data_IF_102652071465
#
_entry.id   IF_102652071465
#
_cell.length_a   1.000
_cell.length_b   1.000
_cell.length_c   1.000
_cell.angle_alpha   90.00
_cell.angle_beta   90.00
_cell.angle_gamma   90.00
#
_symmetry.space_group_name_H-M   'P 1'
#
loop_
_entity.id
_entity.type
_entity.pdbx_description
1 polymer ?
#
# COMPACT_ATOMS: atom_id res chain seq x y z
N UNK A 1 6.10 7.65 12.72
CA UNK A 1 7.01 7.15 11.86
C UNK A 1 6.26 7.36 10.85
N UNK A 2 7.32 7.35 9.51
CA UNK A 2 6.40 6.59 8.40
C UNK A 2 7.32 5.72 7.98
N UNK A 3 5.74 4.72 7.69
CA UNK A 3 6.17 3.68 7.26
C UNK A 3 7.28 3.16 6.26
N UNK A 4 7.78 3.68 5.39
CA UNK A 4 8.42 3.58 4.26
C UNK A 4 9.77 3.65 5.35
N UNK A 5 10.24 3.76 6.43
CA UNK A 5 11.23 4.05 6.72
C UNK A 5 11.86 2.72 7.46
N UNK A 6 10.56 1.59 7.49
CA UNK A 6 11.27 0.94 8.24
C UNK A 6 10.99 -0.65 7.11
N UNK A 7 12.06 -1.78 7.79
CA UNK A 7 12.18 -2.63 6.81
C UNK A 7 11.14 -3.12 6.27
N UNK A 8 9.95 -3.70 7.11
CA UNK A 8 8.61 -3.61 6.62
C UNK A 8 7.60 -2.64 7.23
N UNK A 9 7.05 -2.10 6.19
CA UNK A 9 6.29 -1.11 6.78
C UNK A 9 4.79 -1.36 5.96
N UNK A 10 3.65 -0.87 6.89
CA UNK A 10 2.07 -1.25 6.52
C UNK A 10 1.23 -0.15 7.32
N UNK A 11 0.65 0.10 5.73
CA UNK A 11 -0.53 1.23 5.76
C UNK A 11 -2.33 0.98 5.43
N UNK A 12 -2.78 0.86 6.25
CA UNK A 12 -4.25 1.25 5.95
C UNK A 12 -4.45 1.73 5.37
N UNK A 13 -5.44 1.05 4.20
CA UNK A 13 -6.33 1.85 2.74
C UNK A 13 -7.62 1.87 3.26
N UNK A 14 -8.36 2.37 2.57
CA UNK A 14 -9.59 2.90 2.45
C UNK A 14 -10.01 3.13 1.04
N UNK A 15 -9.98 2.04 -0.16
CA UNK A 15 -10.41 2.49 -1.28
C UNK A 15 -12.11 3.11 -2.07
N UNK A 16 -12.41 3.75 -1.81
CA UNK A 16 -13.81 4.51 -2.06
C UNK A 16 -14.31 4.09 -2.77
N UNK A 17 -15.98 3.95 -2.76
CA UNK A 17 -16.58 3.12 -3.91
C UNK A 17 -17.52 4.56 -4.35
N UNK A 18 -17.00 5.20 -5.60
CA UNK A 18 -17.74 5.94 -6.15
C UNK A 18 -18.88 5.90 -7.16
N UNK A 19 -19.82 6.19 -6.62
CA UNK A 19 -21.74 6.46 -7.14
C UNK A 19 -21.35 7.65 -8.29
N UNK A 20 -21.40 7.51 -9.34
CA UNK A 20 -21.48 8.73 -10.23
C UNK A 20 -22.81 9.15 -10.07
N UNK A 21 -24.22 7.81 -10.54
CA UNK A 21 -25.20 8.17 -10.48
C UNK A 21 -25.69 9.66 -9.57
N UNK A 22 -25.32 9.49 -8.25
CA UNK A 22 -26.05 9.77 -6.74
C UNK A 22 -24.95 11.08 -6.52
N UNK A 23 -24.14 11.18 -7.65
CA UNK A 23 -23.18 12.63 -8.13
C UNK A 23 -24.42 13.52 -8.56
N UNK A 24 -24.40 14.81 -7.76
CA UNK A 24 -25.22 15.72 -8.00
C UNK A 24 -24.64 17.11 -8.49
N UNK A 25 -23.47 16.81 -8.45
CA UNK A 25 -22.16 18.37 -9.33
C UNK A 25 -22.15 19.33 -8.50
N UNK A 26 -22.56 19.55 -7.16
CA UNK A 26 -22.49 20.45 -6.41
C UNK A 26 -21.31 21.53 -6.55
N UNK A 27 -21.51 22.94 -6.69
CA UNK A 27 -20.83 24.07 -6.84
C UNK A 27 -19.77 24.08 -5.58
N UNK A 28 -19.96 23.55 -4.15
CA UNK A 28 -19.11 23.09 -3.19
C UNK A 28 -18.81 21.32 -2.66
N UNK A 29 -18.08 20.98 -3.39
CA UNK A 29 -18.36 19.47 -2.87
C UNK A 29 -17.44 19.15 -1.62
N UNK A 30 -18.25 18.59 -1.06
CA UNK A 30 -17.95 18.05 0.27
C UNK A 30 -16.56 17.22 0.17
N UNK A 31 -16.30 15.99 -0.65
CA UNK A 31 -15.20 15.13 -0.89
C UNK A 31 -14.25 16.05 -1.72
N UNK A 32 -14.48 16.93 -2.74
CA UNK A 32 -13.29 18.04 -3.67
C UNK A 32 -12.47 18.77 -1.70
N UNK A 33 -13.21 18.85 -0.82
CA UNK A 33 -12.67 19.55 0.01
C UNK A 33 -11.94 18.64 1.02
N UNK A 34 -12.78 17.65 1.52
CA UNK A 34 -11.81 16.65 1.95
C UNK A 34 -10.90 16.07 1.33
N UNK A 35 -10.61 16.03 0.63
CA UNK A 35 -9.32 15.55 -0.54
C UNK A 35 -7.88 16.25 -0.16
N UNK A 36 -6.82 15.56 0.78
CA UNK A 36 -6.21 16.37 0.79
C UNK A 36 -4.57 15.94 -0.16
N UNK A 37 -5.01 15.47 -1.11
CA UNK A 37 -4.06 15.50 -2.47
C UNK A 37 -4.65 15.62 -3.50
N UNK A 38 -5.80 16.68 -3.39
CA UNK A 38 -6.62 17.24 -4.44
C UNK A 38 -6.69 16.37 -5.48
N UNK A 39 -6.82 15.07 -5.75
CA UNK A 39 -7.00 14.48 -6.95
C UNK A 39 -8.48 14.00 -7.38
N UNK A 40 -9.74 14.51 -6.24
CA UNK A 40 -11.25 14.25 -6.39
C UNK A 40 -11.54 15.93 -6.68
N UNK A 41 -11.89 16.33 -7.76
CA UNK A 41 -12.27 17.64 -8.40
C UNK A 41 -13.47 17.17 -9.34
N UNK A 42 -14.76 18.69 -9.14
CA UNK A 42 -15.45 18.61 -9.92
C UNK A 42 -15.27 19.05 -10.95
N UNK A 43 -15.44 18.45 -12.82
CA UNK A 43 -14.94 18.75 -13.61
C UNK A 43 -16.43 18.81 -14.71
N UNK A 44 -17.22 19.54 -15.11
CA UNK A 44 -18.57 19.78 -16.05
C UNK A 44 -19.83 19.52 -15.26
N UNK A 45 -19.39 19.73 -13.64
CA UNK A 45 -21.05 19.35 -13.06
C UNK A 45 -20.92 18.04 -12.61
N UNK A 46 -19.84 17.57 -12.55
CA UNK A 46 -19.64 16.19 -11.98
C UNK A 46 -18.17 15.82 -11.27
N UNK A 47 -18.08 14.93 -10.20
CA UNK A 47 -16.84 14.47 -9.72
C UNK A 47 -16.09 13.76 -10.17
N UNK A 48 -15.09 13.81 -10.39
CA UNK A 48 -13.79 12.81 -11.01
C UNK A 48 -12.71 13.11 -10.27
N UNK A 49 -12.15 11.58 -9.85
CA UNK A 49 -11.39 11.34 -8.89
C UNK A 49 -10.22 10.32 -10.02
N UNK A 50 -9.20 10.98 -9.91
CA UNK A 50 -8.15 10.26 -10.36
C UNK A 50 -7.50 9.19 -9.24
N UNK A 51 -7.70 8.25 -10.26
CA UNK A 51 -7.28 6.89 -9.50
C UNK A 51 -5.96 6.53 -9.18
N UNK A 52 -5.12 6.72 -10.39
CA UNK A 52 -3.87 6.77 -10.39
C UNK A 52 -2.85 7.71 -9.21
N UNK A 53 -3.26 8.63 -9.42
CA UNK A 53 -3.03 9.88 -7.66
C UNK A 53 -3.65 9.73 -6.75
N UNK A 54 -4.79 8.53 -6.73
CA UNK A 54 -5.59 8.39 -5.10
C UNK A 54 -4.53 7.59 -4.23
N UNK A 55 -4.22 7.57 -3.38
CA UNK A 55 -4.24 7.43 -2.20
C UNK A 55 -4.05 6.28 -1.09
N UNK A 56 -5.52 6.75 -1.83
CA UNK A 56 -6.82 5.57 -0.33
C UNK A 56 -6.89 5.72 0.50
N UNK A 57 -6.69 6.97 1.06
CA UNK A 57 -7.23 7.45 2.24
C UNK A 57 -7.99 7.52 3.30
N UNK A 58 -9.14 7.27 2.30
CA UNK A 58 -10.83 7.15 2.90
C UNK A 58 -11.80 8.29 3.59
N UNK A 59 -10.62 9.87 3.30
CA UNK A 59 -10.95 10.55 3.79
C UNK A 59 -12.42 11.29 3.35
N UNK A 60 -12.52 10.88 2.26
CA UNK A 60 -13.72 11.06 0.70
C UNK A 60 -15.07 10.33 1.27
N UNK A 61 -14.90 9.23 2.24
CA UNK A 61 -15.76 8.37 2.57
C UNK A 61 -16.86 8.85 3.47
N UNK A 62 -18.54 8.88 2.67
CA UNK A 62 -19.25 9.32 3.93
C UNK A 62 -19.41 10.87 4.07
N UNK A 63 -18.12 11.67 2.95
CA UNK A 63 -18.32 13.32 3.26
C UNK A 63 -19.63 13.45 2.51
N UNK A 64 -19.76 12.53 1.34
CA UNK A 64 -20.99 13.37 0.14
C UNK A 64 -22.81 13.34 1.26
N UNK A 65 -23.45 14.46 1.15
CA UNK A 65 -24.41 14.29 1.48
C UNK A 65 -25.87 13.25 0.98
N UNK A 66 -25.48 13.09 -0.55
CA UNK A 66 -25.76 12.37 -1.26
C UNK A 66 -25.52 11.42 -1.53
N UNK A 67 -24.37 10.56 -0.64
CA UNK A 67 -24.05 9.39 -0.30
C UNK A 67 -23.27 8.76 -2.25
N UNK A 68 -22.57 9.57 -2.93
CA UNK A 68 -22.19 9.37 -3.90
C UNK A 68 -20.82 8.82 -3.42
N UNK A 69 -20.17 8.66 -2.07
CA UNK A 69 -19.36 7.49 -1.79
C UNK A 69 -19.58 7.44 -0.15
N UNK A 70 -20.58 6.05 -0.19
CA UNK A 70 -21.05 5.96 1.30
C UNK A 70 -20.17 5.46 1.76
N UNK A 71 -19.35 4.34 1.46
CA UNK A 71 -18.21 3.50 1.71
C UNK A 71 -17.05 3.09 0.89
N UNK A 72 -15.92 2.51 1.28
CA UNK A 72 -14.77 1.89 0.83
C UNK A 72 -14.51 0.54 0.98
N UNK A 73 -13.68 -0.49 0.34
CA UNK A 73 -13.41 -1.66 0.92
C UNK A 73 -11.98 -1.08 1.60
N UNK A 74 -11.60 -1.86 2.96
CA UNK A 74 -10.37 -1.68 3.41
C UNK A 74 -9.14 -2.78 2.86
N UNK A 75 -7.94 -1.95 2.78
CA UNK A 75 -6.87 -2.90 2.41
C UNK A 75 -5.79 -2.62 3.40
N UNK A 76 -4.40 -3.17 3.10
CA UNK A 76 -3.28 -2.70 3.36
C UNK A 76 -2.32 -2.35 2.07
N UNK A 77 -1.41 -1.41 2.28
CA UNK A 77 -0.47 -1.40 1.73
C UNK A 77 0.85 -1.27 2.26
N UNK A 78 1.75 -2.26 1.35
CA UNK A 78 3.07 -2.92 2.16
C UNK A 78 4.38 -2.11 1.49
N UNK A 79 5.17 -1.58 2.26
CA UNK A 79 6.34 -0.86 1.77
C UNK A 79 7.20 -1.77 2.99
N UNK A 80 8.45 -2.13 1.68
CA UNK A 80 9.62 -2.72 1.95
C UNK A 80 11.20 -2.22 1.27
N UNK A 81 11.80 -2.48 2.33
CA UNK A 81 13.07 -1.77 2.09
C UNK A 81 13.89 -0.43 2.57
N UNK A 82 12.72 -0.37 3.88
CA UNK A 82 13.19 1.08 4.24
C UNK A 82 14.05 0.90 5.52
N UNK A 83 15.08 2.21 5.83
CA UNK A 83 15.59 2.04 7.00
C UNK A 83 15.89 3.08 7.81
N UNK A 84 16.02 3.27 8.57
CA UNK A 84 16.50 4.08 9.81
C UNK A 84 17.17 4.27 10.33
N UNK A 85 18.37 5.38 10.56
CA UNK A 85 20.00 5.32 11.43
C UNK A 85 20.74 5.61 10.98
N UNK A 86 21.85 5.62 11.06
CA UNK A 86 23.10 6.22 10.59
C UNK A 86 23.25 5.87 8.68
N UNK A 87 22.40 5.19 8.16
CA UNK A 87 22.59 5.40 6.94
C UNK A 87 20.82 5.36 6.36
N UNK A 88 19.80 6.21 5.66
CA UNK A 88 18.83 6.55 5.78
C UNK A 88 18.32 5.73 4.14
N UNK A 89 17.10 4.90 3.87
CA UNK A 89 16.50 4.41 2.96
C UNK A 89 14.93 4.22 2.64
N UNK A 90 14.61 5.14 2.18
CA UNK A 90 13.15 4.69 1.58
C UNK A 90 12.19 3.75 1.14
N UNK A 91 12.01 2.71 1.89
CA UNK A 91 11.44 2.13 1.14
C UNK A 91 10.01 2.14 0.08
N UNK A 92 10.08 1.01 -1.00
CA UNK A 92 9.08 1.38 -1.83
C UNK A 92 7.97 0.51 -1.26
N UNK A 93 6.37 1.20 -2.03
CA UNK A 93 5.41 -0.43 -1.54
C UNK A 93 5.53 -1.26 -3.17
N UNK A 94 4.97 -2.17 -2.58
CA UNK A 94 4.60 -3.09 -3.42
C UNK A 94 3.10 -2.61 -4.01
N UNK A 95 3.57 -3.26 -5.55
CA UNK A 95 2.25 -2.74 -6.28
C UNK A 95 1.29 -3.68 -6.25
N UNK A 96 0.65 -3.54 -4.99
CA UNK A 96 -0.83 -4.54 -4.55
C UNK A 96 -1.33 -3.98 -3.63
N UNK A 97 -2.47 -3.95 -3.40
CA UNK A 97 -3.28 -3.62 -2.11
C UNK A 97 -3.98 -5.01 -1.92
N UNK A 98 -3.57 -5.27 -0.56
CA UNK A 98 -3.93 -6.48 0.10
C UNK A 98 -5.42 -5.91 0.62
N UNK A 99 -6.50 -6.58 0.39
CA UNK A 99 -7.50 -6.59 1.22
C UNK A 99 -8.21 -7.67 2.45
N UNK A 100 -7.13 -8.60 2.41
CA UNK A 100 -7.45 -9.66 3.68
C UNK A 100 -6.22 -9.27 4.22
N UNK A 101 -6.82 -9.75 5.64
CA UNK A 101 -5.19 -9.70 6.87
C UNK A 101 -4.23 -11.06 6.56
N UNK A 102 -5.01 -12.03 6.13
CA UNK A 102 -4.31 -13.16 5.66
C UNK A 102 -3.02 -12.86 4.86
N UNK A 103 -3.38 -12.67 3.45
CA UNK A 103 -2.63 -11.64 2.59
C UNK A 103 -1.63 -11.17 2.97
N UNK A 104 -1.84 -10.16 4.09
CA UNK A 104 -1.11 -9.36 4.24
C UNK A 104 -0.20 -9.72 5.42
N UNK A 105 -0.41 -10.70 6.36
CA UNK A 105 0.18 -11.30 7.20
C UNK A 105 1.33 -12.32 6.01
N UNK A 106 1.01 -13.50 5.27
CA UNK A 106 1.41 -13.78 3.97
C UNK A 106 2.79 -13.10 3.75
N UNK A 107 2.67 -11.86 3.56
CA UNK A 107 3.45 -11.16 2.74
C UNK A 107 4.98 -10.81 3.69
N UNK A 108 4.58 -10.51 4.97
CA UNK A 108 5.07 -10.33 5.97
C UNK A 108 5.88 -11.69 6.72
N UNK A 109 5.26 -12.46 6.41
CA UNK A 109 6.43 -14.02 7.04
C UNK A 109 6.98 -14.18 5.23
N UNK A 110 6.90 -13.77 3.96
CA UNK A 110 7.59 -13.81 3.07
C UNK A 110 8.61 -12.75 2.98
N UNK A 111 8.42 -12.12 3.58
CA UNK A 111 9.75 -10.70 3.66
C UNK A 111 10.84 -11.35 4.62
N UNK A 112 10.31 -11.78 5.71
CA UNK A 112 11.46 -12.57 6.93
C UNK A 112 12.06 -13.88 6.11
N UNK A 113 11.32 -14.50 5.32
CA UNK A 113 12.02 -16.15 4.58
C UNK A 113 12.62 -15.55 3.54
N UNK A 114 12.60 -14.14 3.30
CA UNK A 114 13.09 -13.78 1.77
C UNK A 114 14.69 -13.12 2.53
N UNK A 115 14.68 -12.37 3.36
CA UNK A 115 15.66 -12.13 4.16
C UNK A 115 16.56 -13.09 4.89
N UNK A 116 15.50 -13.99 5.41
CA UNK A 116 16.74 -15.36 5.78
C UNK A 116 17.15 -16.37 4.74
N UNK A 117 16.50 -16.16 3.57
CA UNK A 117 17.31 -17.05 2.42
C UNK A 117 18.22 -16.51 1.79
N UNK A 118 17.85 -15.09 1.27
CA UNK A 118 18.89 -14.07 0.72
C UNK A 118 20.01 -13.23 1.50
N UNK A 119 19.53 -12.80 2.66
CA UNK A 119 20.19 -12.09 3.44
C UNK A 119 21.71 -12.23 3.91
N UNK A 120 22.77 -11.70 3.67
CA UNK A 120 24.21 -11.67 4.32
C UNK A 120 24.38 -11.37 5.17
N UNK A 121 25.68 -11.84 6.03
CA UNK A 121 25.69 -11.70 7.25
C UNK A 121 25.92 -10.02 7.33
N UNK A 122 25.90 -9.49 8.26
CA UNK A 122 25.74 -8.05 8.74
C UNK A 122 24.90 -7.18 7.67
N UNK A 123 24.18 -7.94 6.69
CA UNK A 123 22.99 -7.04 6.18
C UNK A 123 21.90 -6.88 7.27
N UNK A 124 21.31 -5.59 6.53
CA UNK A 124 19.89 -5.34 6.64
C UNK A 124 19.32 -5.69 5.56
N UNK A 125 17.77 -5.40 6.16
CA UNK A 125 16.78 -6.05 4.57
C UNK A 125 16.47 -5.00 3.38
N UNK A 126 16.68 -3.74 3.77
CA UNK A 126 17.25 -2.81 3.05
C UNK A 126 17.99 -3.27 1.93
N UNK A 127 19.35 -3.82 2.22
CA UNK A 127 20.53 -3.75 1.95
C UNK A 127 20.46 -5.06 1.16
N UNK A 128 19.67 -5.81 1.49
CA UNK A 128 19.63 -7.27 0.84
C UNK A 128 18.22 -7.14 -0.65
N UNK A 129 17.53 -6.39 -0.25
CA UNK A 129 16.56 -5.88 -1.21
C UNK A 129 17.32 -4.66 -2.25
N UNK A 130 18.16 -3.84 -1.93
CA UNK A 130 19.18 -3.23 -2.99
C UNK A 130 19.78 -4.19 -3.89
N UNK A 131 20.39 -4.85 -3.14
CA UNK A 131 21.43 -6.22 -4.18
C UNK A 131 20.27 -7.02 -4.72
N UNK A 132 19.46 -7.31 -4.25
CA UNK A 132 18.73 -8.44 -5.64
C UNK A 132 17.77 -7.75 -6.43
N UNK A 133 17.64 -6.76 -6.26
CA UNK A 133 17.34 -5.61 -6.92
C UNK A 133 15.22 -5.51 -6.53
N UNK A 134 14.77 -4.64 -6.10
CA UNK A 134 13.55 -3.94 -5.89
C UNK A 134 11.85 -5.17 -6.70
N UNK A 135 12.24 -5.10 -7.36
CA UNK A 135 11.43 -5.53 -8.61
C UNK A 135 11.69 -7.36 -8.70
N UNK A 136 12.87 -8.13 -8.51
CA UNK A 136 12.76 -9.34 -8.02
C UNK A 136 12.31 -9.89 -6.52
N UNK A 137 12.52 -8.59 -5.51
CA UNK A 137 12.13 -9.05 -4.08
C UNK A 137 10.75 -9.01 -3.97
N UNK A 138 9.79 -8.16 -4.93
CA UNK A 138 8.67 -7.73 -5.01
C UNK A 138 7.94 -9.17 -5.59
N UNK A 139 8.31 -9.52 -6.73
CA UNK A 139 7.70 -10.78 -7.27
C UNK A 139 8.00 -12.16 -6.28
N UNK A 140 8.61 -12.37 -5.80
CA UNK A 140 9.17 -13.52 -4.71
C UNK A 140 8.32 -13.07 -3.56
N UNK A 141 7.64 -11.72 -3.16
CA UNK A 141 6.93 -11.50 -2.48
C UNK A 141 5.40 -11.79 -2.25
N UNK A 142 5.26 -11.79 -4.12
CA UNK A 142 3.51 -11.65 -4.15
C UNK A 142 3.38 -13.37 -4.72
N UNK A 143 4.31 -14.30 -5.00
CA UNK A 143 4.45 -15.58 -5.22
C UNK A 143 3.96 -16.29 -4.42
N UNK A 144 3.94 -17.49 -4.05
CA UNK A 144 3.61 -18.63 -3.19
C UNK A 144 4.99 -19.25 -3.02
N UNK A 145 5.85 -19.54 -3.63
CA UNK A 145 7.04 -20.05 -3.20
C UNK A 145 8.42 -20.04 -2.37
N UNK A 146 7.97 -18.74 -1.95
CA UNK A 146 9.16 -18.57 -0.45
C UNK A 146 8.36 -19.41 0.78
N UNK A 147 6.57 -19.37 0.65
CA UNK A 147 5.94 -20.03 1.54
C UNK A 147 5.92 -22.03 1.86
N UNK A 148 6.05 -22.40 0.43
CA UNK A 148 6.23 -23.53 -0.08
C UNK A 148 7.64 -24.12 0.55
N UNK A 149 8.95 -23.04 0.45
CA UNK A 149 10.03 -23.61 0.93
C UNK A 149 10.45 -22.93 2.06
N UNK A 150 9.42 -22.86 3.32
CA UNK A 150 9.57 -22.21 4.52
C UNK A 150 10.16 -23.50 5.35
N UNK A 151 10.28 -24.61 5.02
CA UNK A 151 11.28 -25.34 6.37
C UNK A 151 12.78 -25.88 5.65
N UNK A 152 12.36 -26.12 4.42
CA UNK A 152 14.02 -25.61 3.61
C UNK A 152 14.86 -24.64 4.02
N UNK A 153 14.12 -23.26 4.39
CA UNK A 153 14.91 -21.83 4.45
C UNK A 153 14.75 -21.91 5.70
N UNK A 154 14.07 -22.32 6.76
CA UNK A 154 14.25 -22.70 8.56
C UNK A 154 15.56 -23.43 8.77
N UNK A 155 15.38 -24.19 7.74
CA UNK A 155 16.88 -25.21 7.97
C UNK A 155 18.04 -24.81 8.23
N UNK A 156 18.46 -23.73 6.98
CA UNK A 156 19.55 -23.46 6.91
C UNK A 156 20.37 -22.28 8.22
#
# INVERSE_FOLDING_TARGET
MKPNLNDVGIIGQRIPHFDSEACKGCKKCAIEAACPNKVAKVVDGKLHIDEELCRHCGRCVGKCPFHSIPDGTYGFKIYIGGRWGKKISHGKALNRIFTSEEEALDVIEKAILLFKDRGLKGERFAETIERIGFENAEKQLLEKNLLERKMEILSK
#
